data_IF_372906035191
#
_entry.id   IF_372906035191
#
_cell.length_a   1.000
_cell.length_b   1.000
_cell.length_c   1.000
_cell.angle_alpha   90.00
_cell.angle_beta   90.00
_cell.angle_gamma   90.00
#
_symmetry.space_group_name_H-M   'P 1'
#
loop_
_entity.id
_entity.type
_entity.pdbx_description
1 polymer ?
#
# COMPACT_ATOMS: atom_id res chain seq x y z
N UNK A 1 1.23 14.90 -6.17
CA UNK A 1 2.12 13.82 -6.87
C UNK A 1 1.67 13.29 -8.27
N UNK A 2 2.45 13.45 -9.00
CA UNK A 2 2.16 12.71 -10.70
C UNK A 2 1.82 11.18 -10.45
N UNK A 3 0.68 10.86 -11.77
CA UNK A 3 0.37 9.11 -11.61
C UNK A 3 1.81 8.54 -12.13
N UNK A 4 2.03 7.76 -11.47
CA UNK A 4 2.71 6.37 -11.88
C UNK A 4 2.82 5.36 -12.82
N UNK A 5 3.13 5.48 -14.16
CA UNK A 5 2.39 4.29 -14.99
C UNK A 5 2.34 3.16 -14.55
N UNK A 6 1.20 2.79 -14.67
CA UNK A 6 1.19 0.99 -14.48
C UNK A 6 2.41 0.42 -14.76
N UNK A 7 2.82 0.46 -15.92
CA UNK A 7 4.06 -0.36 -16.38
C UNK A 7 5.46 -0.28 -15.88
N UNK A 8 5.73 0.93 -14.87
CA UNK A 8 6.82 1.36 -14.07
C UNK A 8 6.64 0.61 -12.80
N UNK A 9 4.99 0.47 -11.96
CA UNK A 9 4.71 -0.19 -10.80
C UNK A 9 5.19 -1.86 -11.06
N UNK A 10 4.66 -2.60 -12.40
CA UNK A 10 4.99 -3.79 -12.06
C UNK A 10 6.41 -4.39 -12.33
N UNK A 11 7.15 -2.95 -13.30
CA UNK A 11 8.86 -3.39 -13.45
C UNK A 11 9.13 -3.76 -12.20
N UNK A 12 8.46 -2.41 -11.03
CA UNK A 12 9.67 -2.85 -9.64
C UNK A 12 9.03 -3.76 -8.93
N UNK A 13 8.06 -3.93 -8.87
CA UNK A 13 7.13 -5.23 -8.29
C UNK A 13 7.77 -6.95 -8.95
N UNK A 14 7.99 -6.74 -10.40
CA UNK A 14 8.84 -7.70 -10.84
C UNK A 14 10.20 -8.13 -10.49
N UNK A 15 11.02 -6.94 -10.34
CA UNK A 15 12.10 -6.88 -9.58
C UNK A 15 12.66 -7.66 -8.39
N UNK A 16 12.01 -7.25 -7.38
CA UNK A 16 11.55 -7.36 -6.15
C UNK A 16 11.25 -9.13 -6.06
N UNK A 17 9.86 -9.65 -7.21
CA UNK A 17 10.13 -10.90 -6.87
C UNK A 17 11.44 -11.74 -7.11
N UNK A 18 12.05 -11.19 -8.11
CA UNK A 18 13.24 -11.86 -8.88
C UNK A 18 14.21 -12.10 -7.90
N UNK A 19 14.25 -10.68 -6.96
CA UNK A 19 15.00 -10.92 -6.04
C UNK A 19 15.15 -11.42 -5.04
N UNK A 20 13.66 -12.11 -4.56
CA UNK A 20 13.51 -12.73 -3.30
C UNK A 20 12.46 -11.85 -2.40
N UNK A 21 12.79 -10.80 -3.06
CA UNK A 21 11.89 -9.57 -1.92
C UNK A 21 10.16 -10.07 -1.88
N UNK A 22 9.90 -9.84 -0.55
CA UNK A 22 8.62 -9.92 -0.42
C UNK A 22 7.71 -8.47 -1.15
N UNK A 23 6.72 -8.31 -1.70
CA UNK A 23 5.70 -7.33 -2.12
C UNK A 23 4.77 -7.35 -0.53
N UNK A 24 4.75 -6.26 -0.34
CA UNK A 24 3.74 -5.78 0.81
C UNK A 24 2.87 -4.89 0.81
N UNK A 25 1.55 -5.12 0.76
CA UNK A 25 0.68 -4.63 0.79
C UNK A 25 -0.61 -4.10 2.01
N UNK A 26 -0.35 -2.87 1.84
CA UNK A 26 -1.04 -1.91 3.40
C UNK A 26 -2.23 -1.87 2.98
N UNK A 27 -3.53 -1.85 4.30
CA UNK A 27 -5.02 -1.43 3.86
C UNK A 27 -4.88 -0.70 5.10
N UNK A 28 -5.04 0.98 4.56
CA UNK A 28 -5.41 2.02 5.07
C UNK A 28 -6.84 2.75 5.53
N UNK A 29 -7.14 3.04 6.45
CA UNK A 29 -8.86 3.37 6.73
C UNK A 29 -8.66 5.03 6.98
N UNK A 30 -7.40 5.39 7.01
CA UNK A 30 -7.36 6.67 7.56
C UNK A 30 -5.99 7.46 6.95
N UNK A 31 -6.15 8.61 6.58
CA UNK A 31 -4.91 9.47 5.90
C UNK A 31 -3.50 8.89 7.00
N UNK A 32 -3.72 9.32 8.36
CA UNK A 32 -2.92 9.13 9.28
C UNK A 32 -2.27 7.32 9.06
N UNK A 33 -3.13 6.14 8.69
CA UNK A 33 -2.64 5.04 8.82
C UNK A 33 -1.61 4.96 7.22
N UNK A 34 -2.65 5.44 6.13
CA UNK A 34 -1.39 5.80 4.93
C UNK A 34 -0.15 6.52 5.36
N UNK A 35 0.01 7.20 6.14
CA UNK A 35 1.07 7.99 6.18
C UNK A 35 2.43 7.38 6.57
N UNK A 36 1.45 6.68 8.01
CA UNK A 36 2.44 5.70 8.63
C UNK A 36 3.27 4.48 8.08
N UNK A 37 2.01 4.08 6.98
CA UNK A 37 2.47 2.80 6.38
C UNK A 37 3.68 3.15 4.99
N UNK A 38 3.51 4.43 4.55
CA UNK A 38 4.63 4.89 4.01
C UNK A 38 5.66 4.85 4.29
N UNK A 39 5.74 5.70 5.87
CA UNK A 39 6.94 5.88 6.47
C UNK A 39 7.54 4.60 7.05
N UNK A 40 6.86 3.37 7.09
CA UNK A 40 7.37 1.89 7.11
C UNK A 40 7.71 1.66 6.03
N UNK A 41 7.62 1.88 4.77
CA UNK A 41 8.12 1.34 2.91
C UNK A 41 7.45 0.37 2.81
N UNK A 42 5.75 0.27 3.01
CA UNK A 42 4.87 -0.04 2.22
C UNK A 42 4.89 -0.20 0.97
N UNK A 43 5.12 -1.34 -0.02
CA UNK A 43 4.33 -1.41 -1.30
C UNK A 43 4.06 -0.74 -2.01
N UNK A 44 2.52 -0.83 -1.67
CA UNK A 44 1.23 -0.69 -1.99
C UNK A 44 -0.12 -0.01 -1.06
N UNK A 45 -0.56 0.51 -0.86
CA UNK A 45 -1.76 1.32 -0.21
C UNK A 45 -2.89 0.30 -0.80
N UNK A 46 -4.24 0.13 -0.40
CA UNK A 46 -5.51 -0.26 -0.84
C UNK A 46 -6.22 0.28 0.32
N UNK A 47 -7.31 1.24 0.18
CA UNK A 47 -8.11 1.86 0.75
C UNK A 47 -9.61 1.00 0.18
N UNK A 48 -10.62 0.75 1.53
CA UNK A 48 -11.84 0.09 0.81
C UNK A 48 -13.04 0.62 2.78
N UNK A 49 -14.01 0.41 2.29
CA UNK A 49 -14.90 1.02 3.52
C UNK A 49 -14.96 -0.21 4.35
N UNK A 50 -14.30 -1.22 4.74
CA UNK A 50 -13.89 -1.67 5.85
C UNK A 50 -12.76 -1.59 6.94
N UNK A 51 -11.68 -0.54 5.69
CA UNK A 51 -10.74 -0.18 6.20
C UNK A 51 -11.27 1.59 7.04
N UNK A 52 -12.14 2.34 6.64
CA UNK A 52 -12.92 3.00 7.61
C UNK A 52 -13.99 2.80 8.60
N UNK A 53 -14.61 1.42 8.70
CA UNK A 53 -15.19 1.15 9.80
C UNK A 53 -14.17 0.52 10.82
N UNK A 54 -12.83 -0.04 10.33
CA UNK A 54 -12.03 -0.73 11.85
C UNK A 54 -11.94 0.72 11.86
N UNK A 55 -11.07 1.25 11.35
CA UNK A 55 -10.48 2.66 12.31
C UNK A 55 -11.97 3.55 12.81
N UNK A 56 -12.53 3.23 12.92
CA UNK A 56 -13.96 3.76 13.42
C UNK A 56 -14.31 2.72 14.50
N UNK A 57 -14.21 1.76 15.19
CA UNK A 57 -14.04 0.91 15.92
C UNK A 57 -14.97 0.02 15.88
N UNK A 58 -15.01 -0.50 14.74
CA UNK A 58 -16.50 -1.52 14.17
C UNK A 58 -15.48 -2.58 13.03
N UNK A 59 -15.96 -3.56 13.49
CA UNK A 59 -15.20 -5.18 13.34
C UNK A 59 -16.44 -5.94 12.09
#
# INVERSE_FOLDING_TARGET
>A
MPAIPRKKILEKFRKMIAGGVPIVGGGAGTGLSAKAEEAGGIDLIIIYNSGRYRMAGRG
#
